data_IF_943273210632
#
_entry.id   IF_943273210632
#
_cell.length_a   1.000
_cell.length_b   1.000
_cell.length_c   1.000
_cell.angle_alpha   90.00
_cell.angle_beta   90.00
_cell.angle_gamma   90.00
#
_symmetry.space_group_name_H-M   'P 1'
#
loop_
_entity.id
_entity.type
_entity.pdbx_description
1 polymer ?
#
# COMPACT_ATOMS: atom_id res chain seq x y z
N UNK A 1 -11.19 -28.47 -71.50
CA UNK A 1 -10.18 -28.50 -69.39
C UNK A 1 -9.97 -27.26 -69.11
N UNK A 2 -10.03 -27.12 -68.03
CA UNK A 2 -9.61 -26.68 -66.96
C UNK A 2 -10.38 -26.45 -66.08
N UNK A 3 -9.72 -27.00 -65.04
CA UNK A 3 -10.45 -26.89 -63.24
C UNK A 3 -9.77 -25.26 -62.87
N UNK A 4 -10.50 -24.19 -62.56
CA UNK A 4 -9.82 -22.87 -61.86
C UNK A 4 -10.50 -23.77 -60.26
N UNK A 5 -9.05 -23.94 -59.24
CA UNK A 5 -8.74 -23.99 -58.22
C UNK A 5 -9.12 -22.86 -57.61
N UNK A 6 -9.92 -22.33 -56.76
CA UNK A 6 -9.94 -21.05 -56.13
C UNK A 6 -9.63 -21.29 -54.52
N UNK A 7 -8.24 -21.29 -54.63
CA UNK A 7 -7.61 -21.35 -53.64
C UNK A 7 -7.92 -20.24 -51.69
N UNK A 8 -8.70 -20.82 -51.16
CA UNK A 8 -8.97 -19.80 -50.03
C UNK A 8 -7.95 -19.44 -49.15
N UNK A 9 -7.85 -18.19 -49.12
CA UNK A 9 -6.46 -17.75 -48.15
C UNK A 9 -7.02 -17.47 -46.57
N UNK A 10 -7.17 -18.41 -45.82
CA UNK A 10 -7.68 -18.06 -44.19
C UNK A 10 -6.74 -17.74 -43.64
N UNK A 11 -6.75 -16.21 -43.55
CA UNK A 11 -5.95 -15.40 -42.50
C UNK A 11 -6.22 -15.37 -41.14
N UNK A 12 -5.63 -16.34 -40.15
CA UNK A 12 -5.86 -16.48 -39.04
C UNK A 12 -5.35 -15.24 -38.56
N UNK A 13 -6.03 -14.70 -37.54
CA UNK A 13 -5.90 -13.20 -36.44
C UNK A 13 -5.56 -14.03 -35.45
N UNK A 14 -4.41 -14.00 -35.08
CA UNK A 14 -3.91 -14.46 -33.41
C UNK A 14 -3.69 -13.20 -32.92
N UNK A 15 -4.96 -12.74 -32.11
CA UNK A 15 -5.28 -12.20 -31.32
C UNK A 15 -4.33 -12.40 -30.50
N UNK A 16 -3.17 -12.29 -30.06
CA UNK A 16 -2.15 -12.11 -29.09
C UNK A 16 -3.32 -11.17 -28.13
N UNK A 17 -3.01 -12.08 -26.81
CA UNK A 17 -3.60 -11.26 -25.61
C UNK A 17 -2.08 -10.50 -24.71
N UNK A 18 -2.40 -9.18 -24.93
CA UNK A 18 -1.68 -7.95 -24.61
C UNK A 18 -1.67 -8.24 -23.45
N UNK A 19 -1.50 -8.38 -22.07
CA UNK A 19 -1.17 -8.20 -20.63
C UNK A 19 -1.10 -6.83 -20.74
N UNK A 20 -1.99 -5.81 -20.28
CA UNK A 20 -1.84 -4.46 -19.68
C UNK A 20 -0.62 -4.34 -18.87
N UNK A 21 0.75 -3.67 -19.62
CA UNK A 21 1.52 -3.33 -18.74
C UNK A 21 1.26 -2.57 -17.05
N UNK A 22 1.76 -3.55 -15.74
CA UNK A 22 1.76 -3.19 -14.41
C UNK A 22 1.93 -1.13 -15.05
N UNK A 23 0.78 -0.44 -14.17
CA UNK A 23 1.19 0.78 -14.13
C UNK A 23 1.19 1.29 -12.79
N UNK A 24 2.88 2.22 -12.46
CA UNK A 24 3.04 2.50 -10.90
C UNK A 24 3.53 3.49 -11.37
N UNK A 25 1.93 4.67 -10.98
CA UNK A 25 2.07 6.04 -10.91
C UNK A 25 3.05 5.89 -9.32
N UNK A 26 4.00 6.58 -9.74
CA UNK A 26 5.08 7.89 -8.98
C UNK A 26 4.64 8.65 -7.75
N UNK A 27 3.30 8.92 -7.92
CA UNK A 27 2.11 9.51 -6.76
C UNK A 27 0.94 9.52 -6.37
N UNK A 28 1.30 9.22 -5.45
CA UNK A 28 -0.62 9.45 -5.25
C UNK A 28 -0.66 10.11 -4.23
N UNK A 29 -2.78 10.88 -4.27
CA UNK A 29 -2.80 11.96 -3.43
C UNK A 29 -4.55 11.67 -3.01
N UNK A 30 -4.56 11.79 -1.45
CA UNK A 30 -5.64 11.29 -0.70
C UNK A 30 -5.99 12.15 -0.42
N UNK A 31 -7.62 12.45 -0.52
CA UNK A 31 -8.35 13.93 -0.07
C UNK A 31 -8.59 14.06 1.23
N UNK A 32 -8.51 12.94 2.60
CA UNK A 32 -8.70 13.00 3.80
C UNK A 32 -8.01 11.38 3.76
N UNK A 33 -7.94 11.56 5.43
CA UNK A 33 -8.38 10.23 6.31
C UNK A 33 -9.79 9.83 6.27
N UNK A 34 -9.76 8.46 5.80
CA UNK A 34 -11.64 7.77 6.07
C UNK A 34 -11.75 7.58 7.53
N UNK A 35 -12.66 8.03 8.28
CA UNK A 35 -13.28 7.91 9.46
C UNK A 35 -14.43 6.23 9.83
N UNK A 36 -14.58 5.80 9.05
CA UNK A 36 -15.09 4.60 9.10
C UNK A 36 -14.40 3.04 7.71
N UNK A 37 -14.66 2.24 8.36
CA UNK A 37 -14.11 0.90 7.63
C UNK A 37 -14.89 0.82 6.52
N UNK A 38 -15.93 1.32 6.25
CA UNK A 38 -16.70 1.19 5.08
C UNK A 38 -16.48 2.52 3.95
N UNK A 39 -15.88 3.52 4.45
CA UNK A 39 -15.25 5.05 3.49
C UNK A 39 -13.85 4.47 2.99
N UNK A 40 -12.92 3.50 3.98
CA UNK A 40 -11.16 2.97 4.16
C UNK A 40 -11.67 1.80 3.00
N UNK A 41 -12.72 0.94 2.59
CA UNK A 41 -12.88 0.06 1.55
C UNK A 41 -13.76 0.61 0.78
N UNK A 42 -14.20 1.89 0.58
CA UNK A 42 -14.36 2.45 -0.69
C UNK A 42 -13.39 2.82 -1.51
N UNK A 43 -12.53 3.74 -0.87
CA UNK A 43 -11.25 4.07 -0.79
C UNK A 43 -10.47 3.61 -1.55
N UNK A 44 -9.92 2.16 -0.80
CA UNK A 44 -9.44 0.70 -1.24
C UNK A 44 -9.43 0.58 -2.50
N UNK A 45 -10.97 0.01 -2.98
CA UNK A 45 -11.57 -0.16 -4.16
C UNK A 45 -10.76 0.97 -5.37
N UNK A 46 -11.10 2.04 -5.01
CA UNK A 46 -10.90 3.11 -6.09
C UNK A 46 -9.06 3.27 -6.13
N UNK A 47 -8.52 3.33 -5.01
CA UNK A 47 -6.93 3.31 -5.07
C UNK A 47 -5.84 2.66 -5.78
N UNK A 48 -6.23 0.93 -4.76
CA UNK A 48 -5.24 0.22 -4.46
C UNK A 48 -5.57 -0.54 -5.85
N UNK A 49 -6.15 0.15 -6.94
CA UNK A 49 -5.94 -1.20 -8.45
C UNK A 49 -4.52 -0.77 -9.05
N UNK A 50 -3.31 -0.42 -8.38
CA UNK A 50 -1.79 0.00 -8.80
C UNK A 50 -1.28 -0.18 -7.72
N UNK A 51 -0.15 -0.89 -7.98
CA UNK A 51 1.04 -1.63 -6.50
C UNK A 51 1.26 -0.39 -5.49
N UNK A 52 1.11 1.10 -6.20
CA UNK A 52 1.69 2.16 -5.60
C UNK A 52 0.07 2.87 -4.79
N UNK A 53 -0.60 2.65 -5.00
CA UNK A 53 -2.30 3.02 -4.50
C UNK A 53 -2.29 1.74 -3.36
N UNK A 54 -1.75 0.24 -3.81
CA UNK A 54 -1.80 -0.53 -2.67
C UNK A 54 -0.99 -0.36 -1.01
N UNK A 55 0.07 0.65 -1.70
CA UNK A 55 1.30 1.19 -0.32
C UNK A 55 0.77 2.59 -0.29
N UNK A 56 0.16 3.23 -0.70
CA UNK A 56 -0.66 4.32 0.17
C UNK A 56 -1.70 4.13 1.01
N UNK A 57 -2.46 2.96 0.60
CA UNK A 57 -3.59 2.48 1.68
C UNK A 57 -2.87 2.03 2.62
N UNK A 58 -1.89 1.43 2.72
CA UNK A 58 -0.69 1.29 4.09
C UNK A 58 -0.46 1.79 4.89
N UNK A 59 0.18 3.26 4.22
CA UNK A 59 0.06 4.28 4.93
C UNK A 59 -1.24 4.78 6.00
N UNK A 60 -1.98 5.16 4.90
CA UNK A 60 -3.65 5.47 5.54
C UNK A 60 -4.39 4.68 6.82
N UNK A 61 -4.03 3.54 6.38
CA UNK A 61 -4.28 2.66 7.47
C UNK A 61 -3.45 2.37 8.93
N UNK A 62 -2.16 2.96 8.47
CA UNK A 62 -1.01 2.98 9.58
C UNK A 62 -1.69 4.19 10.77
N UNK A 63 -2.00 5.74 9.70
CA UNK A 63 -2.52 6.73 10.38
C UNK A 63 -3.74 6.22 11.14
N UNK A 64 -4.43 5.91 10.57
CA UNK A 64 -5.58 5.63 11.58
C UNK A 64 -5.62 4.91 12.56
N UNK A 65 -4.49 4.02 12.26
CA UNK A 65 -4.00 3.11 13.75
C UNK A 65 -3.86 3.94 14.92
N UNK A 66 -2.81 4.78 14.40
CA UNK A 66 -2.29 5.61 15.19
C UNK A 66 -3.35 6.77 16.02
N UNK A 67 -4.39 6.90 15.04
CA UNK A 67 -5.50 7.84 15.70
C UNK A 67 -6.53 6.99 16.77
N UNK A 68 -7.13 5.71 15.75
CA UNK A 68 -7.92 5.02 16.26
C UNK A 68 -7.35 3.40 15.88
N UNK A 69 -7.18 2.91 17.27
CA UNK A 69 -6.46 1.78 16.78
C UNK A 69 -7.74 0.59 16.62
N UNK A 70 -8.95 0.27 17.05
CA UNK A 70 -10.13 -0.33 16.59
C UNK A 70 -10.26 -0.27 14.94
N UNK A 71 -10.17 0.75 14.54
CA UNK A 71 -10.48 1.33 12.88
C UNK A 71 -9.48 0.95 12.20
N UNK A 72 -8.44 1.30 12.72
CA UNK A 72 -6.49 1.25 12.16
C UNK A 72 -6.78 -0.18 11.97
N UNK A 73 -6.79 -1.07 13.04
CA UNK A 73 -6.97 -2.61 12.92
C UNK A 73 -7.80 -3.42 11.65
N UNK A 74 -9.06 -2.74 11.10
CA UNK A 74 -10.09 -2.95 10.12
C UNK A 74 -9.45 -3.12 8.96
N UNK A 75 -8.49 -1.71 9.31
CA UNK A 75 -8.29 -1.20 7.74
C UNK A 75 -6.93 -1.66 7.56
N UNK A 76 -5.91 -2.24 8.25
CA UNK A 76 -5.22 -3.02 8.08
C UNK A 76 -5.70 -4.42 7.71
N UNK A 77 -6.46 -5.04 8.79
CA UNK A 77 -7.10 -6.34 7.77
C UNK A 77 -7.52 -6.34 6.31
N UNK A 78 -8.45 -5.00 5.73
CA UNK A 78 -8.91 -4.55 4.75
C UNK A 78 -7.58 -4.96 3.39
N UNK A 79 -6.53 -4.55 3.99
CA UNK A 79 -5.37 -4.75 2.72
C UNK A 79 -4.53 -5.28 2.94
N UNK A 80 -4.02 -6.43 4.10
CA UNK A 80 -2.79 -7.25 4.11
C UNK A 80 -3.62 -8.42 3.09
N UNK A 81 -2.42 -9.03 2.71
CA UNK A 81 -2.77 -10.93 2.01
C UNK A 81 -3.36 -11.80 2.79
N UNK A 82 -4.21 -12.37 1.94
CA UNK A 82 -4.72 -13.62 3.23
C UNK A 82 -4.35 -14.99 2.71
N UNK A 83 -3.59 -15.04 3.12
CA UNK A 83 -2.65 -16.37 2.66
C UNK A 83 -2.20 -17.11 3.95
N UNK A 84 -2.92 -16.89 4.59
CA UNK A 84 -2.43 -17.56 6.17
C UNK A 84 -0.56 -16.49 6.97
N UNK A 85 -0.47 -15.82 5.39
CA UNK A 85 0.98 -15.11 6.85
C UNK A 85 1.13 -13.83 7.11
N UNK A 86 -0.19 -13.18 7.31
CA UNK A 86 -0.29 -11.70 8.08
C UNK A 86 -1.66 -11.87 8.17
N UNK A 87 -2.44 -12.48 8.14
CA UNK A 87 -4.27 -12.76 8.98
C UNK A 87 -4.38 -14.11 9.26
N UNK A 88 -4.81 -13.96 10.41
CA UNK A 88 -5.62 -15.43 11.18
C UNK A 88 -6.99 -15.05 10.67
N UNK A 89 -7.38 -16.36 11.11
CA UNK A 89 -9.10 -16.73 11.30
C UNK A 89 -9.43 -15.89 12.84
N UNK A 90 -10.87 -14.99 12.65
CA UNK A 90 -10.80 -14.47 13.93
C UNK A 90 -12.45 -14.00 13.41
N UNK A 91 -13.49 -15.04 14.14
CA UNK A 91 -15.44 -14.29 14.11
C UNK A 91 -15.32 -13.32 14.71
N UNK A 92 -14.74 -12.17 14.91
CA UNK A 92 -14.75 -11.08 15.59
C UNK A 92 -13.97 -10.10 14.59
N UNK A 93 -13.14 -10.10 13.83
CA UNK A 93 -12.21 -9.78 13.44
C UNK A 93 -12.98 -9.67 11.53
N UNK A 94 -12.73 -8.29 10.80
CA UNK A 94 -13.48 -7.96 9.64
C UNK A 94 -13.24 -8.95 9.15
N UNK A 95 -14.47 -9.12 8.37
CA UNK A 95 -14.52 -10.76 6.92
C UNK A 95 -13.97 -11.51 8.03
N UNK A 96 -14.23 -11.93 8.76
CA UNK A 96 -13.71 -13.26 9.78
C UNK A 96 -12.47 -13.39 9.78
N UNK A 97 -11.71 -12.30 9.94
CA UNK A 97 -10.04 -12.26 9.80
C UNK A 97 -9.59 -11.14 10.97
N UNK A 98 -8.48 -11.53 11.47
CA UNK A 98 -7.13 -9.99 11.81
C UNK A 98 -5.97 -10.45 11.66
N UNK A 99 -4.87 -9.45 12.05
CA UNK A 99 -3.96 -9.51 11.80
C UNK A 99 -3.31 -10.51 12.73
N UNK A 100 -2.34 -11.17 11.89
CA UNK A 100 -1.70 -12.26 12.76
C UNK A 100 -0.31 -11.46 13.93
N UNK A 101 0.10 -12.68 15.05
CA UNK A 101 0.88 -11.97 16.02
C UNK A 101 1.97 -10.82 15.44
N UNK A 102 2.42 -11.43 14.50
CA UNK A 102 4.01 -10.58 13.77
C UNK A 102 3.13 -9.66 13.45
N UNK A 103 2.17 -9.46 12.49
CA UNK A 103 1.46 -8.36 12.20
C UNK A 103 0.82 -7.05 13.45
N UNK A 104 0.49 -7.65 14.18
CA UNK A 104 -0.17 -7.10 15.52
C UNK A 104 1.82 -6.59 16.23
N UNK A 105 2.61 -7.42 16.56
CA UNK A 105 3.78 -6.81 17.06
C UNK A 105 4.46 -5.42 16.45
N UNK A 106 4.35 -5.59 14.81
CA UNK A 106 4.92 -4.20 14.16
C UNK A 106 3.97 -3.17 14.23
N UNK A 107 2.45 -3.58 14.27
CA UNK A 107 1.61 -2.26 14.89
C UNK A 107 1.99 -2.16 16.23
N UNK A 108 2.30 -2.66 17.19
CA UNK A 108 2.62 -1.61 18.68
C UNK A 108 3.71 -1.17 18.79
N UNK A 109 4.89 -1.37 17.85
CA UNK A 109 6.06 -0.75 17.60
C UNK A 109 5.59 0.91 16.96
N UNK A 110 3.86 0.98 17.21
CA UNK A 110 3.95 2.51 16.51
C UNK A 110 3.57 3.39 17.86
N UNK A 111 3.44 2.63 19.11
CA UNK A 111 2.52 3.36 20.19
C UNK A 111 3.83 4.11 20.34
N UNK A 112 5.29 3.49 20.30
CA UNK A 112 6.45 4.18 20.70
C UNK A 112 6.78 5.92 19.89
N UNK A 113 6.28 5.08 18.54
CA UNK A 113 6.42 6.41 17.84
C UNK A 113 5.45 6.43 16.98
N UNK A 114 4.33 7.39 17.51
CA UNK A 114 2.69 7.35 16.78
C UNK A 114 3.45 8.27 15.45
N UNK A 115 4.19 8.87 15.24
CA UNK A 115 4.78 10.18 14.59
C UNK A 115 5.14 9.49 13.18
N UNK A 116 5.28 8.32 13.11
CA UNK A 116 6.31 7.74 12.21
C UNK A 116 5.51 7.31 10.70
N UNK A 117 4.15 7.13 10.79
CA UNK A 117 3.59 7.38 9.68
C UNK A 117 3.23 8.62 8.91
N UNK A 118 3.19 9.41 9.53
CA UNK A 118 3.59 10.95 9.13
C UNK A 118 4.85 11.41 8.34
N UNK A 119 5.36 10.95 8.33
CA UNK A 119 6.71 11.08 7.37
C UNK A 119 6.95 10.52 6.18
N UNK A 120 5.88 9.73 5.98
CA UNK A 120 5.75 9.18 4.04
C UNK A 120 4.74 9.94 3.70
N UNK A 121 3.95 10.99 4.32
CA UNK A 121 3.43 12.06 3.34
C UNK A 121 4.56 13.59 3.53
N UNK A 122 3.92 13.82 2.29
CA UNK A 122 4.70 14.80 1.33
C UNK A 122 4.04 16.40 2.41
N UNK A 123 5.20 17.52 2.77
CA UNK A 123 5.19 18.36 3.36
C UNK A 123 5.44 18.33 5.19
N UNK A 124 5.87 16.93 5.15
CA UNK A 124 6.31 16.91 6.92
C UNK A 124 7.58 16.49 7.04
N UNK A 125 8.03 17.29 7.93
CA UNK A 125 9.66 17.43 8.38
C UNK A 125 9.72 17.26 10.01
N UNK A 126 10.85 16.75 10.04
CA UNK A 126 11.84 16.86 11.49
C UNK A 126 11.47 17.93 12.76
N UNK A 127 11.55 18.96 11.73
CA UNK A 127 11.85 20.42 12.30
C UNK A 127 10.60 20.80 12.83
N UNK A 128 9.11 20.54 12.19
CA UNK A 128 7.69 20.56 12.80
C UNK A 128 7.74 19.40 13.77
N UNK A 129 8.17 18.18 13.76
CA UNK A 129 7.79 17.13 14.68
C UNK A 129 7.11 16.15 13.21
N UNK A 130 7.02 16.05 12.53
CA UNK A 130 6.27 15.42 11.27
C UNK A 130 4.75 15.60 11.19
N UNK A 131 4.43 17.05 11.63
CA UNK A 131 3.10 17.45 11.85
C UNK A 131 2.66 17.34 10.12
N UNK A 132 1.15 16.70 10.21
CA UNK A 132 0.34 16.39 8.70
C UNK A 132 0.16 17.56 8.52
N UNK A 133 0.61 17.99 6.92
CA UNK A 133 -0.35 18.78 6.33
C UNK A 133 -1.90 18.78 6.31
N UNK A 134 -2.41 20.09 5.97
CA UNK A 134 -3.92 19.92 5.61
C UNK A 134 -4.20 18.97 4.24
N UNK A 135 -5.32 18.14 4.15
CA UNK A 135 -4.90 17.51 3.30
C UNK A 135 -5.27 18.17 1.71
N UNK A 136 -4.94 17.87 0.75
CA UNK A 136 -5.10 16.47 0.46
C UNK A 136 -3.56 16.00 0.82
N UNK A 137 -3.49 14.82 1.25
CA UNK A 137 -2.36 14.12 1.59
C UNK A 137 -2.07 13.84 0.07
N UNK A 138 -0.36 13.76 0.10
CA UNK A 138 0.79 13.23 -1.68
C UNK A 138 1.33 12.17 -0.56
N UNK A 139 1.67 11.35 -1.54
CA UNK A 139 2.64 10.35 -1.23
C UNK A 139 3.60 10.06 -2.54
N UNK A 140 4.63 10.24 -2.29
CA UNK A 140 5.45 10.05 -3.48
C UNK A 140 6.43 8.26 -3.48
N UNK A 141 6.51 7.43 -4.52
CA UNK A 141 6.64 6.27 -4.15
C UNK A 141 8.35 6.40 -5.71
N UNK A 142 8.73 5.01 -5.30
CA UNK A 142 10.18 5.11 -6.30
C UNK A 142 10.06 3.35 -6.62
N UNK A 143 10.81 3.22 -7.69
CA UNK A 143 10.82 1.52 -8.13
C UNK A 143 12.21 1.75 -8.64
N UNK A 144 12.65 0.25 -8.85
CA UNK A 144 14.06 -0.04 -9.50
C UNK A 144 14.01 -1.23 -10.41
N UNK A 145 15.13 -1.49 -11.14
CA UNK A 145 14.93 -2.68 -12.30
C UNK A 145 14.86 -4.00 -10.86
N UNK A 146 14.31 -3.96 -10.25
CA UNK A 146 13.94 -5.38 -10.05
C UNK A 146 13.00 -5.31 -8.64
N UNK A 147 11.81 -4.17 -8.98
CA UNK A 147 10.62 -4.12 -8.39
C UNK A 147 9.42 -4.48 -8.86
N UNK A 148 9.09 -5.10 -10.34
CA UNK A 148 8.58 -5.77 -10.97
C UNK A 148 8.96 -7.20 -10.60
N UNK A 149 8.89 -7.81 -9.96
CA UNK A 149 9.09 -9.36 -9.35
C UNK A 149 8.31 -10.55 -10.76
N UNK A 150 6.79 -10.12 -10.68
CA UNK A 150 6.02 -11.01 -11.85
C UNK A 150 4.91 -10.06 -11.82
N UNK A 151 3.52 -10.72 -12.51
CA UNK A 151 2.68 -9.64 -13.34
C UNK A 151 1.82 -9.60 -11.90
N UNK A 152 1.80 -10.18 -10.97
CA UNK A 152 1.00 -10.16 -9.61
C UNK A 152 1.52 -9.40 -8.81
N UNK A 153 3.05 -9.61 -8.49
CA UNK A 153 3.99 -9.17 -7.21
C UNK A 153 5.19 -7.85 -7.80
N UNK A 154 4.70 -6.87 -7.35
CA UNK A 154 5.56 -5.67 -7.40
C UNK A 154 5.98 -5.18 -5.58
N UNK A 155 7.39 -4.60 -5.69
CA UNK A 155 8.10 -4.01 -4.76
C UNK A 155 8.17 -2.63 -5.24
N UNK A 156 7.45 -1.78 -4.24
CA UNK A 156 7.72 0.11 -4.26
C UNK A 156 8.65 0.36 -3.31
N UNK A 157 9.19 1.47 -3.21
CA UNK A 157 9.48 2.38 -1.91
C UNK A 157 9.33 3.26 -1.75
N UNK A 158 8.69 4.15 -0.49
CA UNK A 158 7.86 5.09 0.10
C UNK A 158 9.71 6.04 0.53
N UNK A 159 9.63 6.80 -0.13
CA UNK A 159 10.55 8.05 0.71
C UNK A 159 9.68 8.54 2.01
N UNK A 160 11.14 9.12 2.68
CA UNK A 160 10.22 9.38 4.37
C UNK A 160 11.03 10.63 4.26
N UNK A 161 10.07 11.65 5.05
CA UNK A 161 11.18 12.73 5.66
C UNK A 161 12.20 12.92 6.70
N UNK A 162 11.99 11.99 7.47
CA UNK A 162 13.30 11.77 8.69
C UNK A 162 14.25 10.51 8.10
N UNK A 163 13.88 9.66 7.29
CA UNK A 163 15.08 8.50 7.12
C UNK A 163 15.97 9.46 5.97
N UNK A 164 17.11 8.19 5.88
CA UNK A 164 17.75 8.51 4.77
C UNK A 164 17.86 7.55 3.49
N UNK A 165 16.49 6.45 3.96
CA UNK A 165 16.36 5.53 2.76
C UNK A 165 15.16 5.11 2.72
N UNK A 166 14.45 4.97 1.14
CA UNK A 166 13.18 4.90 1.20
C UNK A 166 12.93 3.20 1.38
N UNK A 167 11.23 3.23 2.20
CA UNK A 167 11.31 2.10 2.88
C UNK A 167 10.64 1.29 2.04
N UNK A 168 11.09 -0.19 1.46
CA UNK A 168 9.93 -1.09 0.67
C UNK A 168 9.07 -2.01 1.25
N UNK A 169 8.10 -1.72 0.24
CA UNK A 169 6.94 -2.73 0.44
C UNK A 169 6.40 -3.57 -0.63
N UNK A 170 6.32 -5.09 -0.33
CA UNK A 170 5.63 -5.61 -0.95
C UNK A 170 4.19 -6.11 -1.25
N UNK A 171 3.77 -5.94 -2.24
CA UNK A 171 2.44 -5.96 -3.15
C UNK A 171 1.86 -6.83 -3.55
N UNK A 172 0.97 -8.04 -3.57
CA UNK A 172 0.56 -8.78 -4.27
C UNK A 172 -0.69 -8.32 -4.50
N UNK A 173 -1.58 -8.55 -5.98
CA UNK A 173 -2.68 -8.47 -6.81
C UNK A 173 -3.20 -9.68 -6.08
N UNK A 174 -4.63 -9.66 -6.00
CA UNK A 174 -5.72 -10.59 -5.76
C UNK A 174 -6.49 -10.90 -7.14
N UNK A 175 -7.53 -11.70 -6.92
CA UNK A 175 -8.12 -12.02 -8.35
C UNK A 175 -9.18 -10.80 -8.38
N UNK A 176 -9.63 -9.76 -7.80
CA UNK A 176 -10.42 -8.86 -7.73
C UNK A 176 -9.57 -7.12 -8.19
N UNK A 177 -8.17 -7.78 -8.98
CA UNK A 177 -7.32 -6.94 -9.37
C UNK A 177 -6.72 -5.85 -8.19
N UNK A 178 -6.65 -5.90 -6.79
CA UNK A 178 -6.71 -5.07 -5.64
C UNK A 178 -5.24 -5.61 -5.30
N UNK A 179 -4.52 -5.00 -5.12
CA UNK A 179 -3.01 -4.57 -4.77
C UNK A 179 -3.02 -4.46 -3.00
N UNK A 180 -2.79 -5.90 -2.78
CA UNK A 180 -2.62 -6.32 -1.26
C UNK A 180 -1.46 -6.08 -0.66
N UNK A 181 -0.90 -6.11 0.66
CA UNK A 181 0.48 -5.58 1.41
C UNK A 181 0.92 -7.06 1.61
N UNK A 182 2.23 -7.64 1.20
CA UNK A 182 2.67 -8.90 1.60
C UNK A 182 3.73 -8.06 2.39
N UNK A 183 4.69 -7.49 2.45
CA UNK A 183 5.74 -7.16 3.38
C UNK A 183 5.87 -5.66 3.63
N UNK A 184 5.91 -5.16 5.08
CA UNK A 184 6.38 -3.46 4.98
C UNK A 184 6.98 -3.40 6.39
N UNK A 185 7.14 -4.54 7.29
CA UNK A 185 8.17 -3.85 8.06
C UNK A 185 9.16 -2.75 8.87
N UNK A 186 9.77 -2.54 7.78
CA UNK A 186 10.04 -0.87 7.41
C UNK A 186 9.70 0.03 8.14
N UNK A 187 8.23 -0.25 7.72
CA UNK A 187 7.25 1.32 7.81
C UNK A 187 7.06 1.55 9.22
N UNK A 188 7.34 0.59 10.17
CA UNK A 188 6.72 0.86 11.54
C UNK A 188 8.05 0.96 12.32
N UNK A 189 9.32 0.93 12.24
CA UNK A 189 10.49 1.09 12.96
C UNK A 189 10.67 3.01 12.90
N UNK A 190 11.28 3.38 14.33
CA UNK A 190 11.95 4.28 14.60
C UNK A 190 12.34 5.02 13.53
N UNK A 191 12.08 6.47 13.16
CA UNK A 191 12.86 6.75 12.49
C UNK A 191 14.69 7.96 13.13
N UNK A 192 15.79 7.67 12.18
CA UNK A 192 16.70 8.14 13.74
C UNK A 192 16.84 9.50 13.74
N UNK A 193 16.26 10.59 13.40
CA UNK A 193 15.88 11.55 13.94
C UNK A 193 14.41 11.73 14.68
N UNK A 194 14.82 11.53 16.09
CA UNK A 194 13.06 11.82 17.03
C UNK A 194 13.00 13.17 17.21
N UNK A 195 12.07 13.50 17.01
CA UNK A 195 11.30 15.13 17.07
C UNK A 195 11.96 15.48 18.50
N UNK A 196 12.77 16.33 18.97
CA UNK A 196 13.55 16.78 20.03
C UNK A 196 12.66 17.55 20.41
N UNK A 197 11.78 17.19 21.67
CA UNK A 197 11.09 18.15 22.66
C UNK A 197 12.01 18.52 23.10
N UNK A 198 11.90 20.73 22.60
CA UNK A 198 12.56 21.57 23.22
C UNK A 198 11.85 21.55 24.81
N UNK A 199 13.20 21.26 25.75
CA UNK A 199 13.03 21.72 27.20
C UNK A 199 12.90 22.72 28.04
N UNK A 200 12.31 23.54 27.23
CA UNK A 200 12.12 24.55 28.11
C UNK A 200 11.53 24.75 29.04
N UNK A 201 11.81 24.29 30.04
CA UNK A 201 11.68 24.31 31.89
C UNK A 201 12.39 24.20 32.09
#
# INVERSE_FOLDING_TARGET
MKKVILAAAVVALTIGLAFPAIQIPMKVTIDGLPSTIEEFVKMRDEIALTPTGGAAMLVIALLNYVKDESLGLKCMTAILVNDGSMLKDDAKGFGGKSPNGSVVYLMTQLAKYPYVPNSYIDGTSVDDSYALPSAPYTLYFSTNKYSVINETTVKVFIPTSGGNMPRPVTLIKNDKGIWKVKEFSSLVIGLSKVPQKSDDL
#
